data_IF_714591440349
#
_entry.id   IF_714591440349
#
_cell.length_a   1.000
_cell.length_b   1.000
_cell.length_c   1.000
_cell.angle_alpha   90.00
_cell.angle_beta   90.00
_cell.angle_gamma   90.00
#
_symmetry.space_group_name_H-M   'P 1'
#
loop_
_entity.id
_entity.type
_entity.pdbx_description
1 polymer ?
#
# COMPACT_ATOMS: atom_id res chain seq x y z
N UNK A 1 -6.63 4.89 -9.20
CA UNK A 1 -5.22 5.17 -9.08
C UNK A 1 -4.25 4.84 -9.43
N UNK A 2 -2.78 5.41 -9.48
CA UNK A 2 -1.80 4.53 -10.06
C UNK A 2 -1.22 3.20 -8.92
N UNK A 3 -0.82 2.19 -8.77
CA UNK A 3 -0.16 1.22 -8.08
C UNK A 3 0.98 0.40 -8.56
N UNK A 4 1.89 0.51 -7.44
CA UNK A 4 3.20 -0.87 -7.99
C UNK A 4 1.86 -2.65 -7.54
N UNK A 5 1.42 -3.25 -8.40
CA UNK A 5 1.02 -4.39 -8.06
C UNK A 5 2.08 -5.58 -8.00
N UNK A 6 2.07 -6.65 -7.79
CA UNK A 6 2.60 -7.90 -7.14
C UNK A 6 1.24 -8.81 -7.48
N UNK A 7 1.71 -9.40 -8.19
CA UNK A 7 0.89 -10.78 -9.13
C UNK A 7 2.09 -11.93 -8.94
N UNK A 8 1.05 -12.58 -9.10
CA UNK A 8 2.18 -14.69 -8.88
C UNK A 8 1.13 -15.04 -10.26
N UNK A 9 2.39 -15.55 -10.91
CA UNK A 9 2.07 -16.57 -12.15
C UNK A 9 3.19 -17.91 -12.28
N UNK A 10 3.41 -19.23 -12.30
CA UNK A 10 3.66 -20.23 -11.68
C UNK A 10 4.96 -20.44 -11.01
N UNK A 11 4.34 -19.47 -9.82
CA UNK A 11 5.16 -19.79 -8.55
C UNK A 11 5.95 -18.29 -8.43
N UNK A 12 6.29 -17.41 -9.59
CA UNK A 12 7.05 -16.27 -9.93
C UNK A 12 6.30 -15.37 -9.70
N UNK A 13 6.86 -14.30 -8.72
CA UNK A 13 6.46 -12.94 -8.42
C UNK A 13 6.55 -11.84 -9.46
N UNK A 14 5.24 -11.18 -10.35
CA UNK A 14 5.17 -10.59 -10.93
C UNK A 14 4.97 -8.94 -11.04
N UNK A 15 5.87 -7.75 -10.94
CA UNK A 15 5.55 -6.84 -10.70
C UNK A 15 5.28 -5.56 -11.28
N UNK A 16 4.55 -5.09 -11.18
CA UNK A 16 4.46 -4.03 -12.41
C UNK A 16 3.49 -2.94 -11.71
N UNK A 17 3.76 -1.50 -12.32
CA UNK A 17 3.06 -0.52 -12.06
C UNK A 17 1.80 -0.16 -12.99
N UNK A 18 0.54 -0.42 -12.43
CA UNK A 18 -0.62 -0.22 -13.02
C UNK A 18 -1.79 0.67 -12.62
N UNK A 19 -2.55 0.96 -13.42
CA UNK A 19 -3.84 1.70 -12.82
C UNK A 19 -4.58 0.76 -12.44
N UNK A 20 -5.34 1.30 -10.79
CA UNK A 20 -6.10 0.65 -10.33
C UNK A 20 -7.27 1.17 -10.10
N UNK A 21 -8.58 0.73 -10.35
CA UNK A 21 -9.82 1.52 -9.97
C UNK A 21 -9.85 1.34 -8.00
N UNK A 22 -10.13 2.79 -7.45
CA UNK A 22 -10.49 2.79 -6.18
C UNK A 22 -11.06 1.39 -5.31
N UNK A 23 -12.35 1.13 -6.31
CA UNK A 23 -13.13 0.25 -5.68
C UNK A 23 -12.38 -0.96 -5.35
N UNK A 24 -10.80 -1.23 -5.43
CA UNK A 24 -10.44 -2.40 -5.44
C UNK A 24 -9.87 -2.81 -4.14
N UNK A 25 -9.20 -1.08 -3.45
CA UNK A 25 -8.92 -0.85 -2.08
C UNK A 25 -9.71 -1.92 -1.38
N UNK A 26 -8.97 -2.37 -0.05
CA UNK A 26 -9.56 -3.14 1.19
C UNK A 26 -10.77 -1.84 1.97
N UNK A 27 -11.63 -2.75 2.72
CA UNK A 27 -12.42 -1.56 3.46
C UNK A 27 -11.69 -1.02 4.60
N UNK A 28 -11.87 0.02 4.92
CA UNK A 28 -11.00 0.68 6.45
C UNK A 28 -11.63 2.14 6.50
N UNK A 29 -11.81 2.24 7.61
CA UNK A 29 -12.14 3.36 8.50
C UNK A 29 -11.52 5.14 7.40
N UNK A 30 -10.24 4.76 7.36
CA UNK A 30 -9.25 6.07 7.00
C UNK A 30 -8.89 5.93 5.48
N UNK A 31 -9.17 6.62 4.48
CA UNK A 31 -8.43 6.81 3.14
C UNK A 31 -7.59 7.61 2.89
N UNK A 32 -6.28 7.48 2.71
CA UNK A 32 -4.81 8.45 2.49
C UNK A 32 -5.12 8.82 1.04
N UNK A 33 -4.22 9.97 0.91
CA UNK A 33 -4.11 10.22 -0.31
C UNK A 33 -2.04 10.40 -0.25
N UNK A 34 -1.81 9.12 -0.84
CA UNK A 34 -0.09 9.01 -0.24
C UNK A 34 0.83 9.95 -1.44
N UNK A 35 1.63 10.38 -1.17
CA UNK A 35 2.62 11.64 -1.61
C UNK A 35 3.87 10.42 -1.18
N UNK A 36 4.46 9.70 -0.43
CA UNK A 36 5.57 9.07 -0.56
C UNK A 36 5.49 7.93 0.03
N UNK A 37 6.67 7.40 -0.21
CA UNK A 37 6.66 5.58 0.44
C UNK A 37 8.06 5.12 0.59
N UNK A 38 8.45 4.48 0.69
CA UNK A 38 10.21 3.79 1.15
C UNK A 38 10.63 2.79 0.96
N UNK A 39 11.19 2.27 0.23
CA UNK A 39 11.66 0.99 0.09
C UNK A 39 12.58 0.46 1.35
N UNK A 40 12.06 -0.43 2.29
CA UNK A 40 13.16 -0.88 3.26
C UNK A 40 13.30 -2.41 2.47
N UNK A 41 14.00 -3.26 3.24
CA UNK A 41 14.73 -4.36 2.77
C UNK A 41 13.30 -5.43 2.43
N UNK A 42 12.64 -5.39 3.41
CA UNK A 42 11.39 -6.68 3.92
C UNK A 42 10.33 -6.31 2.42
N UNK A 43 10.32 -5.04 2.01
CA UNK A 43 9.46 -4.65 0.46
C UNK A 43 10.18 -5.36 -0.64
N UNK A 44 11.83 -4.95 -0.55
CA UNK A 44 12.54 -5.77 -1.84
C UNK A 44 12.71 -7.00 -1.60
N UNK A 45 12.24 -7.70 -0.87
CA UNK A 45 11.95 -8.97 -0.69
C UNK A 45 10.85 -9.92 -1.04
N UNK A 46 9.83 -8.62 -0.39
CA UNK A 46 8.26 -8.74 -1.07
C UNK A 46 8.43 -8.71 -2.67
N UNK A 47 8.81 -7.18 -3.30
CA UNK A 47 8.43 -7.66 -4.51
C UNK A 47 9.74 -8.33 -5.61
N UNK A 48 10.75 -8.69 -5.09
CA UNK A 48 11.33 -10.24 -5.77
C UNK A 48 10.82 -11.10 -5.66
N UNK A 49 9.56 -11.42 -4.72
CA UNK A 49 9.46 -12.60 -4.46
C UNK A 49 10.58 -13.53 -3.17
N UNK A 50 10.99 -13.37 -3.18
CA UNK A 50 12.19 -13.96 -2.26
C UNK A 50 11.74 -13.68 -0.70
N UNK A 51 12.07 -14.98 0.16
CA UNK A 51 11.64 -15.14 1.23
C UNK A 51 10.56 -15.30 2.47
N UNK A 52 9.39 -15.09 0.93
CA UNK A 52 8.10 -15.78 1.24
C UNK A 52 7.16 -14.74 2.19
N UNK A 53 7.50 -13.63 1.82
CA UNK A 53 6.88 -12.61 2.65
C UNK A 53 5.29 -12.48 2.32
N UNK A 54 5.10 -12.68 0.72
CA UNK A 54 4.07 -12.24 0.83
C UNK A 54 3.02 -13.55 0.60
N UNK A 55 2.03 -13.52 1.40
CA UNK A 55 0.76 -15.21 1.18
C UNK A 55 -0.39 -14.72 0.54
N UNK A 56 -1.07 -13.46 0.03
CA UNK A 56 -1.79 -13.89 -0.79
C UNK A 56 -1.48 -12.76 -1.96
N UNK A 57 -2.47 -13.08 -2.76
CA UNK A 57 -2.29 -12.36 -4.34
C UNK A 57 -3.31 -12.24 -5.17
N UNK A 58 -2.98 -10.70 -5.77
CA UNK A 58 -2.42 -9.46 -5.68
C UNK A 58 -2.34 -9.05 -4.84
N UNK A 59 -1.14 -8.17 -4.36
CA UNK A 59 -0.98 -7.29 -3.54
C UNK A 59 -0.36 -5.88 -4.02
N UNK A 60 -0.77 -4.85 -3.26
CA UNK A 60 0.16 -3.83 -3.37
C UNK A 60 0.97 -3.74 -2.55
N UNK A 61 2.49 -3.23 -2.69
CA UNK A 61 3.41 -3.04 -1.50
C UNK A 61 3.79 -1.84 -0.81
N UNK A 62 4.53 -2.23 0.20
CA UNK A 62 4.96 -0.59 0.84
C UNK A 62 4.60 -1.25 2.14
N UNK A 63 5.79 -0.84 2.88
CA UNK A 63 5.06 -1.20 5.04
C UNK A 63 5.15 -0.29 5.39
N UNK A 64 5.86 1.07 4.27
CA UNK A 64 5.42 2.98 5.34
C UNK A 64 4.90 3.41 4.08
N UNK A 65 4.16 4.50 3.98
CA UNK A 65 3.25 5.63 3.52
C UNK A 65 3.69 6.88 4.31
N UNK A 66 3.66 8.18 3.78
CA UNK A 66 3.30 9.55 4.55
C UNK A 66 2.17 10.12 2.96
N UNK A 67 1.15 10.65 3.88
CA UNK A 67 -0.05 11.27 3.26
C UNK A 67 -0.79 12.60 3.65
N UNK A 68 -1.90 12.19 3.17
CA UNK A 68 -2.94 13.49 3.42
C UNK A 68 -4.19 12.42 3.91
N UNK A 69 -4.98 12.59 4.61
CA UNK A 69 -6.15 12.01 5.10
C UNK A 69 -7.41 12.76 4.08
N UNK A 70 -7.81 11.73 2.76
CA UNK A 70 -9.05 12.40 2.08
C UNK A 70 -10.23 11.90 2.73
N UNK A 71 -10.72 11.02 3.75
CA UNK A 71 -11.48 10.38 4.45
C UNK A 71 -11.01 9.71 5.51
N UNK A 72 -12.43 10.26 6.67
CA UNK A 72 -12.16 9.04 7.76
C UNK A 72 -13.76 9.02 8.02
N UNK A 73 -14.06 7.77 9.07
CA UNK A 73 -14.83 7.32 9.72
C UNK A 73 -14.62 7.06 11.45
N UNK A 74 -13.25 7.27 11.28
CA UNK A 74 -12.80 7.60 12.80
C UNK A 74 -12.16 8.93 13.40
N UNK A 75 -12.50 9.27 14.39
CA UNK A 75 -12.64 10.65 14.92
C UNK A 75 -11.25 11.09 15.41
N UNK A 76 -10.12 9.96 15.30
CA UNK A 76 -9.05 10.65 16.04
C UNK A 76 -8.43 10.91 14.31
N UNK A 77 -8.78 10.65 13.29
CA UNK A 77 -8.32 11.23 11.87
C UNK A 77 -8.77 12.37 11.74
N UNK A 78 -8.67 13.95 10.59
CA UNK A 78 -9.45 14.33 10.46
C UNK A 78 -9.10 15.28 8.78
N UNK A 79 -9.66 15.47 8.08
CA UNK A 79 -9.42 15.72 6.53
C UNK A 79 -8.84 16.82 6.84
N UNK A 80 -8.40 17.50 7.66
CA UNK A 80 -8.05 19.02 7.88
C UNK A 80 -6.37 19.35 7.04
N UNK A 81 -6.29 19.97 6.21
CA UNK A 81 -5.29 20.65 5.27
C UNK A 81 -4.28 20.71 6.38
N UNK A 82 -3.43 19.51 5.86
CA UNK A 82 -1.81 19.29 5.96
C UNK A 82 -1.40 18.69 7.38
N UNK A 83 -2.27 17.84 7.71
CA UNK A 83 -2.11 16.89 8.77
C UNK A 83 -0.72 15.19 7.58
N UNK A 84 0.41 15.50 7.99
CA UNK A 84 1.07 14.00 7.57
C UNK A 84 0.48 13.22 8.30
N UNK A 85 -0.23 12.06 7.53
CA UNK A 85 -0.31 10.79 8.20
C UNK A 85 0.50 9.97 8.21
N UNK A 86 1.37 9.67 9.14
CA UNK A 86 2.19 8.35 9.13
C UNK A 86 1.90 7.33 9.47
N UNK A 87 2.33 6.17 8.64
CA UNK A 87 1.44 4.91 8.91
C UNK A 87 2.49 3.64 8.92
N UNK A 88 2.77 3.56 9.68
CA UNK A 88 3.64 1.82 9.98
C UNK A 88 3.47 0.76 9.44
N UNK A 89 3.14 -0.02 8.73
CA UNK A 89 2.22 -1.16 8.50
C UNK A 89 3.05 -2.34 9.05
N UNK A 90 2.23 -3.11 9.98
CA UNK A 90 2.34 -4.26 10.47
C UNK A 90 1.96 -5.29 9.28
N UNK A 91 2.59 -5.92 8.85
CA UNK A 91 2.11 -7.28 7.72
C UNK A 91 2.61 -8.73 8.76
#
# INVERSE_FOLDING_TARGET
MQALLLEQQDGKTLASVQTLDESRLPEGDVTVDVHWSSLNYKDALAITGKGKIIRNFPMIPGIDFAGTVRTSEDPRFSCRSGGVTHWLGRW
#
